data_IF_380224046199
#
_entry.id   IF_380224046199
#
_cell.length_a   1.000
_cell.length_b   1.000
_cell.length_c   1.000
_cell.angle_alpha   90.00
_cell.angle_beta   90.00
_cell.angle_gamma   90.00
#
_symmetry.space_group_name_H-M   'P 1'
#
loop_
_entity.id
_entity.type
_entity.pdbx_description
1 polymer ?
#
# COMPACT_ATOMS: atom_id res chain seq x y z
N UNK A 1 2.87 27.04 39.82
CA UNK A 1 3.85 26.83 38.77
C UNK A 1 3.43 25.72 38.35
N UNK A 2 2.81 25.31 36.75
CA UNK A 2 2.43 23.98 36.47
C UNK A 2 4.39 23.62 35.68
N UNK A 3 4.66 22.27 36.68
CA UNK A 3 5.65 21.68 36.01
C UNK A 3 5.90 21.22 35.10
N UNK A 4 6.63 21.71 33.77
CA UNK A 4 7.22 20.57 32.77
C UNK A 4 7.53 19.20 32.96
N UNK A 5 6.58 18.25 31.82
CA UNK A 5 7.73 16.68 32.37
C UNK A 5 8.85 16.83 31.42
N UNK A 6 9.42 15.80 32.35
CA UNK A 6 11.00 15.33 32.31
C UNK A 6 11.27 15.13 30.37
N UNK A 7 10.78 14.46 30.53
CA UNK A 7 10.60 13.86 29.07
C UNK A 7 10.98 15.53 28.03
N UNK A 8 10.21 16.69 28.15
CA UNK A 8 9.97 17.85 27.44
C UNK A 8 11.14 18.46 27.44
N UNK A 9 11.31 18.56 28.73
CA UNK A 9 12.87 19.18 29.30
C UNK A 9 13.66 18.86 28.71
N UNK A 10 14.19 17.25 28.73
CA UNK A 10 15.10 16.88 28.10
C UNK A 10 14.97 16.96 26.48
N UNK A 11 14.17 17.06 25.89
CA UNK A 11 13.70 17.32 24.48
C UNK A 11 13.91 18.52 23.93
N UNK A 12 13.52 19.44 24.97
CA UNK A 12 13.95 20.79 24.62
C UNK A 12 15.72 20.90 24.75
N UNK A 13 16.02 20.39 26.05
CA UNK A 13 17.71 20.87 26.11
C UNK A 13 18.78 20.12 25.50
N UNK A 14 18.21 19.06 24.36
CA UNK A 14 18.75 18.32 23.64
C UNK A 14 19.45 17.19 24.29
N UNK A 15 19.15 16.49 25.48
CA UNK A 15 19.88 15.75 26.32
C UNK A 15 19.07 14.48 26.05
N UNK A 16 20.29 13.77 24.77
CA UNK A 16 19.70 12.79 24.50
C UNK A 16 20.06 10.86 25.50
N UNK A 17 20.64 11.43 26.35
CA UNK A 17 20.94 10.41 27.81
C UNK A 17 19.83 10.31 28.26
N UNK A 18 19.63 11.30 28.87
CA UNK A 18 18.41 11.57 29.53
C UNK A 18 17.21 11.05 28.83
N UNK A 19 16.67 11.39 27.23
CA UNK A 19 15.77 11.15 26.72
C UNK A 19 16.09 9.25 26.84
N UNK A 20 16.66 9.05 26.03
CA UNK A 20 17.06 7.51 26.07
C UNK A 20 16.38 7.05 27.49
N UNK A 21 16.79 7.40 28.60
CA UNK A 21 16.81 6.43 29.93
C UNK A 21 15.18 7.04 30.57
N UNK A 22 14.46 7.73 30.09
CA UNK A 22 13.59 8.07 30.69
C UNK A 22 12.73 7.30 29.32
N UNK A 23 12.76 7.08 28.12
CA UNK A 23 12.39 6.00 26.64
C UNK A 23 11.73 4.77 27.86
N UNK A 24 12.88 4.36 28.16
CA UNK A 24 13.24 2.98 28.44
C UNK A 24 11.99 2.66 29.84
N UNK A 25 11.26 3.89 30.25
CA UNK A 25 10.47 3.68 31.54
C UNK A 25 9.04 4.03 31.97
N UNK A 26 8.67 4.84 30.43
CA UNK A 26 7.51 5.55 30.29
C UNK A 26 6.22 4.90 29.51
N UNK A 27 5.27 5.21 29.94
CA UNK A 27 4.23 4.67 29.39
C UNK A 27 3.45 5.51 28.37
N UNK A 28 2.56 5.11 27.77
CA UNK A 28 1.80 5.91 26.01
C UNK A 28 1.37 7.06 26.65
N UNK A 29 0.79 7.55 27.92
CA UNK A 29 0.25 8.73 28.31
C UNK A 29 1.78 10.21 28.74
N UNK A 30 2.78 8.98 28.50
CA UNK A 30 3.64 10.08 29.41
C UNK A 30 4.73 10.69 28.39
N UNK A 31 5.02 9.86 27.49
CA UNK A 31 5.56 10.20 25.88
C UNK A 31 4.89 10.95 25.26
N UNK A 32 3.57 11.70 25.01
CA UNK A 32 2.76 12.35 24.66
C UNK A 32 2.19 13.07 25.73
N UNK A 33 2.43 13.17 26.36
CA UNK A 33 2.06 13.62 27.61
C UNK A 33 1.71 15.68 26.65
N UNK A 34 1.21 16.45 26.83
CA UNK A 34 0.82 17.72 26.42
C UNK A 34 1.54 19.23 27.28
N UNK A 35 1.98 19.53 27.11
CA UNK A 35 2.79 20.82 27.66
C UNK A 35 1.91 22.32 27.65
N UNK A 36 1.83 22.77 28.59
CA UNK A 36 0.45 23.89 29.00
C UNK A 36 0.43 24.97 27.41
N UNK A 37 1.51 25.12 26.32
CA UNK A 37 1.34 25.22 25.18
C UNK A 37 0.70 24.42 23.93
N UNK A 38 0.28 23.04 24.52
CA UNK A 38 -0.03 22.09 23.72
C UNK A 38 0.79 21.13 23.19
N UNK A 39 1.94 21.50 22.98
CA UNK A 39 3.33 20.90 22.47
C UNK A 39 3.32 19.51 23.34
N UNK A 40 4.06 18.59 22.63
CA UNK A 40 4.19 17.40 23.17
C UNK A 40 5.91 17.07 23.12
N UNK A 41 6.71 16.06 23.82
CA UNK A 41 8.10 16.29 24.00
C UNK A 41 8.57 16.44 22.20
N UNK A 42 7.88 15.34 21.32
CA UNK A 42 8.13 15.42 19.46
C UNK A 42 8.34 16.97 19.24
N UNK A 43 7.28 17.67 19.55
CA UNK A 43 7.38 18.86 18.94
C UNK A 43 8.90 19.84 19.66
N UNK A 44 9.21 19.52 20.87
CA UNK A 44 10.16 20.40 21.76
C UNK A 44 11.63 20.19 21.03
N UNK A 45 11.52 18.90 20.65
CA UNK A 45 12.85 18.22 20.22
C UNK A 45 13.29 18.75 18.20
N UNK A 46 11.68 18.84 17.82
CA UNK A 46 11.63 19.39 16.24
C UNK A 46 11.66 21.05 16.42
N UNK A 47 11.14 21.71 17.30
CA UNK A 47 11.24 22.99 16.98
C UNK A 47 12.71 23.51 17.49
N UNK A 48 13.47 22.71 18.37
CA UNK A 48 14.83 23.07 18.54
C UNK A 48 15.51 22.22 17.58
N UNK A 49 15.34 21.70 16.90
CA UNK A 49 16.41 21.08 15.91
C UNK A 49 17.37 19.85 16.32
N UNK A 50 16.87 19.07 17.47
CA UNK A 50 17.54 18.04 17.62
C UNK A 50 17.08 16.46 16.45
N UNK A 51 18.08 16.62 15.69
CA UNK A 51 17.68 15.33 14.76
C UNK A 51 17.71 14.01 15.63
N UNK A 52 18.77 13.92 16.56
CA UNK A 52 18.93 12.76 16.60
C UNK A 52 17.76 11.78 17.77
N UNK A 53 17.45 13.38 18.82
CA UNK A 53 16.32 13.04 19.67
C UNK A 53 14.79 12.75 18.93
N UNK A 54 14.84 13.28 17.62
CA UNK A 54 13.42 13.97 16.95
C UNK A 54 14.08 11.87 16.41
N UNK A 55 14.81 11.42 15.98
CA UNK A 55 15.00 9.73 15.55
C UNK A 55 14.49 8.63 16.76
N UNK A 56 15.21 9.34 18.01
CA UNK A 56 14.11 7.99 19.09
C UNK A 56 12.94 8.50 19.05
N UNK A 57 12.50 9.56 19.22
CA UNK A 57 11.49 9.75 19.41
C UNK A 57 10.00 8.95 18.78
N UNK A 58 10.67 8.87 17.12
CA UNK A 58 10.31 8.33 15.89
C UNK A 58 10.10 6.92 15.97
N UNK A 59 10.87 6.28 16.63
CA UNK A 59 11.24 4.95 16.31
C UNK A 59 9.98 4.42 17.87
N UNK A 60 9.74 4.87 18.65
CA UNK A 60 8.76 4.60 19.94
C UNK A 60 7.55 4.40 18.98
N UNK A 61 6.79 3.21 19.08
CA UNK A 61 5.89 2.83 18.47
C UNK A 61 4.05 3.96 19.14
N UNK A 62 4.62 4.44 20.53
CA UNK A 62 3.28 4.87 21.34
C UNK A 62 3.58 6.57 21.00
N UNK A 63 4.68 7.36 19.90
CA UNK A 63 4.79 8.61 19.66
C UNK A 63 3.63 8.73 18.87
N UNK A 64 2.64 9.99 18.90
CA UNK A 64 1.82 10.13 18.58
C UNK A 64 2.37 11.31 17.01
N UNK A 65 2.75 10.72 16.07
CA UNK A 65 3.19 12.12 15.06
C UNK A 65 2.40 13.38 14.96
N UNK A 66 0.99 12.80 15.05
CA UNK A 66 0.00 13.60 14.37
C UNK A 66 -0.93 14.28 15.86
N UNK A 67 -0.38 14.54 16.60
CA UNK A 67 -0.61 15.37 18.20
C UNK A 67 -0.57 16.51 17.38
N UNK A 68 -1.37 17.70 17.33
CA UNK A 68 -1.19 18.86 17.60
C UNK A 68 -1.34 20.27 18.85
N UNK A 69 -0.69 20.70 18.48
CA UNK A 69 -0.05 21.47 19.98
C UNK A 69 -1.20 23.10 19.79
N UNK A 70 -1.51 23.72 20.90
CA UNK A 70 -2.55 24.89 20.65
C UNK A 70 -2.07 25.57 19.39
N UNK A 71 -1.19 25.61 18.71
CA UNK A 71 -1.34 26.40 16.86
C UNK A 71 -2.00 25.39 16.48
N UNK A 72 -2.78 24.72 16.56
CA UNK A 72 -3.49 23.19 15.82
C UNK A 72 -1.97 22.87 14.79
N UNK A 73 -0.82 23.20 15.20
CA UNK A 73 0.16 22.33 14.22
C UNK A 73 0.69 21.10 14.91
N UNK A 74 0.90 20.21 13.78
CA UNK A 74 1.28 18.60 14.28
C UNK A 74 3.49 19.40 14.28
N UNK A 75 4.50 18.21 14.79
CA UNK A 75 5.33 18.41 15.06
C UNK A 75 6.52 18.78 13.99
N UNK A 76 5.56 17.71 12.28
CA UNK A 76 6.11 18.11 11.31
C UNK A 76 5.87 19.32 10.61
N UNK A 77 4.90 20.14 10.89
CA UNK A 77 4.80 21.34 10.64
C UNK A 77 5.25 22.21 11.13
N UNK A 78 5.87 22.67 12.29
CA UNK A 78 6.95 22.75 13.27
C UNK A 78 8.41 22.78 12.54
N UNK A 79 8.51 21.80 12.25
CA UNK A 79 9.98 21.64 11.59
C UNK A 79 10.12 22.61 10.62
N UNK A 80 11.59 23.25 11.03
CA UNK A 80 12.66 24.47 10.27
C UNK A 80 13.20 23.92 8.93
N UNK A 81 13.35 23.05 8.90
CA UNK A 81 14.33 22.03 8.31
C UNK A 81 13.79 20.87 7.27
N UNK A 82 14.41 20.49 6.51
CA UNK A 82 13.60 19.72 5.41
C UNK A 82 14.85 18.45 5.73
N UNK A 83 15.52 18.81 6.82
CA UNK A 83 16.29 17.55 7.22
C UNK A 83 15.10 16.84 8.47
N UNK A 84 14.71 17.47 9.18
CA UNK A 84 13.79 16.98 10.09
C UNK A 84 12.40 16.22 9.36
N UNK A 85 11.77 17.23 8.52
CA UNK A 85 10.80 16.61 8.10
C UNK A 85 10.81 15.60 7.18
N UNK A 86 12.41 15.05 6.60
CA UNK A 86 12.78 13.94 6.18
C UNK A 86 12.62 12.78 7.58
N UNK A 87 12.90 12.76 8.30
CA UNK A 87 12.72 11.98 9.60
C UNK A 87 11.47 11.55 9.67
N UNK A 88 10.03 12.08 9.36
CA UNK A 88 8.98 11.89 9.04
C UNK A 88 8.21 10.89 8.16
N UNK A 89 9.33 10.58 6.97
CA UNK A 89 9.28 9.87 6.11
C UNK A 89 9.46 8.55 6.23
N UNK A 90 9.09 7.33 5.83
CA UNK A 90 10.01 5.64 5.69
C UNK A 90 11.29 6.45 5.25
N UNK A 91 12.35 5.43 5.95
CA UNK A 91 13.49 5.21 5.46
C UNK A 91 13.68 4.74 3.87
N UNK A 92 14.51 5.64 3.26
CA UNK A 92 15.04 4.75 1.93
C UNK A 92 15.95 4.10 1.97
N UNK A 93 15.93 2.44 1.95
CA UNK A 93 16.45 1.34 2.45
C UNK A 93 16.53 0.70 0.69
N UNK A 94 17.90 -0.07 0.61
CA UNK A 94 18.22 -0.89 -0.53
C UNK A 94 16.69 -2.06 -1.21
N UNK A 95 16.31 -2.73 0.34
CA UNK A 95 15.03 -3.75 -0.13
C UNK A 95 13.98 -3.12 0.27
N UNK A 96 13.23 -2.09 -1.03
CA UNK A 96 12.36 -0.75 -0.73
C UNK A 96 11.14 -1.58 -1.43
N UNK A 97 9.71 -1.03 -1.09
CA UNK A 97 8.78 -0.87 -1.48
C UNK A 97 8.46 -0.21 -2.65
N UNK A 98 9.39 0.85 -3.22
CA UNK A 98 9.44 1.51 -4.11
C UNK A 98 10.58 0.73 -5.24
N UNK A 99 11.33 -0.55 -5.11
CA UNK A 99 12.59 -0.94 -5.82
C UNK A 99 11.94 -2.30 -6.56
N UNK A 100 11.60 -2.99 -8.21
CA UNK A 100 11.45 -3.56 -8.58
C UNK A 100 12.30 -4.91 -8.82
N UNK A 101 12.96 -5.47 -7.60
CA UNK A 101 14.25 -6.22 -7.76
C UNK A 101 13.77 -7.42 -8.45
N UNK A 102 12.98 -7.79 -8.66
CA UNK A 102 12.03 -8.75 -9.29
C UNK A 102 10.97 -9.25 -9.89
N UNK A 103 10.04 -9.92 -10.91
CA UNK A 103 10.45 -8.67 -12.11
C UNK A 103 9.25 -7.47 -11.88
N UNK A 104 9.38 -6.65 -12.79
CA UNK A 104 8.30 -5.58 -13.15
C UNK A 104 6.83 -5.69 -12.58
N UNK A 105 6.34 -4.79 -11.37
CA UNK A 105 5.11 -4.70 -11.47
C UNK A 105 3.92 -4.96 -12.14
N UNK A 106 4.33 -4.58 -13.62
CA UNK A 106 3.41 -4.89 -14.35
C UNK A 106 3.42 -5.83 -15.44
N UNK A 107 3.17 -6.54 -16.27
CA UNK A 107 3.55 -8.02 -17.30
C UNK A 107 3.09 -7.44 -18.16
N UNK A 108 3.59 -7.08 -19.57
CA UNK A 108 3.71 -6.93 -20.63
C UNK A 108 3.34 -7.70 -21.88
N UNK A 109 2.39 -8.40 -22.32
CA UNK A 109 2.33 -9.48 -23.03
C UNK A 109 2.37 -9.11 -24.65
N UNK A 110 2.93 -10.45 -25.24
CA UNK A 110 3.05 -10.18 -26.90
C UNK A 110 2.57 -11.61 -27.17
N UNK A 111 1.20 -10.99 -28.18
CA UNK A 111 0.90 -12.28 -28.96
C UNK A 111 1.41 -12.41 -29.90
N UNK A 112 3.04 -13.73 -29.86
CA UNK A 112 3.34 -14.48 -30.93
C UNK A 112 2.25 -15.33 -31.11
N UNK A 113 1.95 -14.89 -32.70
CA UNK A 113 0.81 -15.33 -33.32
C UNK A 113 1.52 -16.60 -33.83
N UNK A 114 1.35 -18.11 -33.08
CA UNK A 114 1.23 -19.10 -33.95
C UNK A 114 2.95 -20.11 -34.26
N UNK A 115 2.68 -21.30 -33.98
CA UNK A 115 4.09 -22.30 -33.71
C UNK A 115 5.59 -22.12 -33.30
N UNK A 116 5.42 -22.41 -31.98
CA UNK A 116 6.59 -23.53 -31.62
C UNK A 116 6.62 -23.81 -30.59
N UNK A 117 6.21 -25.23 -30.10
CA UNK A 117 6.04 -25.95 -29.12
C UNK A 117 7.64 -25.70 -28.61
N UNK A 118 7.67 -25.61 -27.14
CA UNK A 118 8.88 -25.56 -26.65
C UNK A 118 9.45 -24.51 -25.74
N UNK A 119 9.35 -23.82 -24.53
CA UNK A 119 9.45 -23.59 -23.79
C UNK A 119 8.64 -22.91 -22.81
N UNK A 120 8.57 -22.94 -21.33
CA UNK A 120 7.45 -22.28 -21.19
C UNK A 120 7.95 -21.36 -20.22
N UNK A 121 6.72 -19.98 -20.21
CA UNK A 121 7.13 -18.73 -19.80
C UNK A 121 6.08 -18.41 -20.01
N UNK A 122 5.46 -17.77 -18.33
CA UNK A 122 5.48 -17.45 -17.27
C UNK A 122 4.78 -15.88 -16.81
N UNK A 123 3.64 -15.97 -16.33
CA UNK A 123 2.43 -15.00 -15.84
C UNK A 123 1.60 -14.64 -16.77
N UNK A 124 0.21 -13.75 -16.53
CA UNK A 124 -0.46 -13.94 -17.13
C UNK A 124 -1.57 -12.48 -16.44
N UNK A 125 -1.33 -11.23 -17.17
CA UNK A 125 -2.26 -9.88 -16.56
C UNK A 125 -2.26 -8.88 -17.98
N UNK A 126 -3.49 -8.31 -18.61
CA UNK A 126 -4.05 -8.07 -19.18
C UNK A 126 -4.00 -7.68 -20.55
N UNK A 127 -4.00 -8.66 -21.62
CA UNK A 127 -5.32 -7.92 -22.30
C UNK A 127 -5.19 -6.70 -23.57
N UNK A 128 -6.02 -7.60 -25.26
CA UNK A 128 -6.24 -6.57 -25.89
C UNK A 128 -7.34 -5.96 -26.11
N UNK A 129 -7.69 -4.40 -25.95
CA UNK A 129 -8.62 -3.66 -26.69
C UNK A 129 -9.50 -4.33 -28.00
N UNK A 130 -10.68 -4.75 -28.18
CA UNK A 130 -11.25 -4.69 -29.41
C UNK A 130 -11.71 -3.19 -29.68
N UNK A 131 -12.15 -2.80 -31.19
CA UNK A 131 -12.40 -2.11 -32.20
C UNK A 131 -14.32 -1.55 -30.66
N UNK A 132 -14.47 -2.13 -30.10
CA UNK A 132 -15.66 -1.72 -29.43
C UNK A 132 -15.42 -1.44 -27.74
N UNK A 133 -14.19 -1.02 -27.42
CA UNK A 133 -13.78 -0.79 -26.10
C UNK A 133 -13.99 -1.76 -25.12
N UNK A 134 -13.72 -3.45 -25.16
CA UNK A 134 -13.98 -4.31 -24.87
C UNK A 134 -12.49 -4.64 -24.46
N UNK A 135 -12.18 -4.83 -23.45
CA UNK A 135 -10.86 -5.60 -23.13
C UNK A 135 -11.05 -7.14 -23.06
N UNK A 136 -10.34 -7.69 -24.50
CA UNK A 136 -10.03 -9.61 -24.52
C UNK A 136 -8.91 -9.47 -23.96
N UNK A 137 -9.00 -11.20 -23.15
CA UNK A 137 -8.09 -11.44 -22.33
C UNK A 137 -8.54 -11.81 -21.30
N UNK A 138 -9.49 -10.66 -20.61
CA UNK A 138 -10.45 -10.40 -19.46
C UNK A 138 -11.49 -11.28 -19.22
N UNK A 139 -12.05 -11.12 -20.95
CA UNK A 139 -13.03 -12.14 -20.70
C UNK A 139 -12.83 -13.76 -21.42
N UNK A 140 -11.52 -14.20 -21.39
CA UNK A 140 -11.02 -15.83 -21.05
C UNK A 140 -10.88 -15.97 -19.69
N UNK A 141 -10.68 -14.94 -18.95
CA UNK A 141 -10.61 -15.49 -17.29
C UNK A 141 -12.04 -15.35 -16.70
N UNK A 142 -13.17 -15.00 -17.45
CA UNK A 142 -14.28 -15.09 -17.02
C UNK A 142 -15.54 -15.89 -17.81
N UNK A 143 -14.69 -16.24 -19.26
CA UNK A 143 -15.19 -17.35 -20.58
C UNK A 143 -14.72 -18.29 -20.05
N UNK A 144 -13.71 -18.47 -19.95
CA UNK A 144 -13.12 -20.12 -19.79
C UNK A 144 -13.32 -20.85 -18.85
N UNK A 145 -14.68 -21.24 -18.92
CA UNK A 145 -15.11 -22.06 -17.86
C UNK A 145 -14.75 -23.95 -18.22
N UNK A 146 -13.71 -23.95 -19.17
CA UNK A 146 -12.86 -25.25 -19.40
C UNK A 146 -11.92 -25.53 -19.84
N UNK A 147 -11.35 -24.73 -19.89
CA UNK A 147 -9.86 -24.57 -20.17
C UNK A 147 -8.72 -24.04 -19.32
N UNK A 148 -9.20 -23.35 -18.25
CA UNK A 148 -8.40 -22.76 -17.35
C UNK A 148 -7.87 -23.91 -15.82
N UNK A 149 -8.73 -24.77 -16.58
CA UNK A 149 -9.12 -25.97 -15.31
C UNK A 149 -7.81 -26.50 -15.37
N UNK A 150 -6.93 -26.86 -16.40
CA UNK A 150 -5.81 -27.58 -16.86
C UNK A 150 -4.49 -26.99 -17.08
N UNK A 151 -4.79 -25.49 -16.43
CA UNK A 151 -3.18 -24.76 -16.07
C UNK A 151 -3.03 -24.52 -14.56
N UNK A 152 -1.57 -24.94 -14.45
CA UNK A 152 -1.33 -24.54 -12.93
C UNK A 152 -1.44 -23.25 -12.41
N UNK A 153 -1.65 -22.22 -12.91
CA UNK A 153 -1.85 -20.97 -12.35
C UNK A 153 -3.74 -21.04 -12.28
N UNK A 154 -4.72 -21.17 -13.42
CA UNK A 154 -5.68 -21.26 -13.12
C UNK A 154 -6.19 -22.24 -11.62
N UNK A 155 -5.33 -23.04 -11.73
CA UNK A 155 -5.45 -24.06 -10.59
C UNK A 155 -5.10 -23.52 -9.21
N UNK A 156 -3.98 -22.39 -8.94
CA UNK A 156 -3.79 -21.82 -7.80
C UNK A 156 -4.60 -20.78 -7.74
N UNK A 157 -4.97 -20.22 -8.61
CA UNK A 157 -6.00 -18.63 -8.63
C UNK A 157 -7.03 -19.64 -8.38
N UNK A 158 -7.51 -20.10 -9.09
CA UNK A 158 -8.93 -21.24 -8.67
C UNK A 158 -9.48 -21.64 -7.22
N UNK A 159 -7.98 -21.93 -6.85
CA UNK A 159 -7.65 -22.65 -5.44
C UNK A 159 -7.82 -21.83 -4.43
N UNK A 160 -7.20 -20.55 -4.86
CA UNK A 160 -7.12 -19.48 -3.42
C UNK A 160 -8.49 -18.75 -3.98
N UNK A 161 -9.34 -19.12 -4.58
CA UNK A 161 -10.50 -17.83 -5.23
C UNK A 161 -11.70 -19.13 -4.47
N UNK A 162 -11.71 -20.26 -4.86
CA UNK A 162 -12.98 -21.62 -4.57
C UNK A 162 -12.52 -22.09 -3.45
N UNK A 163 -11.59 -22.30 -2.12
CA UNK A 163 -11.56 -22.83 -0.87
C UNK A 163 -12.08 -21.21 -0.11
N UNK A 164 -12.30 -20.35 -0.75
CA UNK A 164 -12.81 -18.84 0.30
C UNK A 164 -14.26 -18.49 -0.56
N UNK A 165 -14.82 -18.63 -2.23
CA UNK A 165 -16.19 -18.64 -2.61
C UNK A 165 -16.84 -19.56 -2.58
N UNK A 166 -16.90 -20.89 -1.98
CA UNK A 166 -17.38 -22.02 -1.96
C UNK A 166 -18.31 -21.52 -1.01
N UNK A 167 -19.29 -21.07 -1.28
CA UNK A 167 -20.87 -20.80 -0.49
C UNK A 167 -21.37 -21.32 0.84
N UNK A 168 -20.30 -23.07 0.49
CA UNK A 168 -20.34 -23.95 1.62
C UNK A 168 -19.19 -24.09 2.79
N UNK A 169 -18.56 -23.50 2.31
CA UNK A 169 -16.90 -22.83 2.64
C UNK A 169 -16.26 -21.33 3.06
N UNK A 170 -17.56 -20.92 3.64
CA UNK A 170 -17.64 -19.72 4.33
C UNK A 170 -17.14 -20.18 6.19
N UNK A 171 -16.68 -21.56 6.29
CA UNK A 171 -15.99 -22.39 6.84
C UNK A 171 -14.34 -21.97 6.31
N UNK A 172 -13.55 -21.18 6.34
CA UNK A 172 -12.74 -20.81 7.60
C UNK A 172 -12.13 -19.86 7.81
N UNK A 173 -12.82 -18.02 7.85
CA UNK A 173 -12.44 -17.11 8.19
C UNK A 173 -11.50 -17.10 9.26
N UNK A 174 -11.47 -18.13 10.34
CA UNK A 174 -10.46 -18.38 11.27
C UNK A 174 -9.13 -18.88 10.97
N UNK A 175 -9.18 -19.70 9.89
CA UNK A 175 -7.77 -20.46 9.14
C UNK A 175 -7.36 -19.43 8.63
N UNK A 176 -7.90 -18.51 7.70
CA UNK A 176 -7.33 -17.19 6.80
C UNK A 176 -6.44 -16.32 8.15
N UNK A 177 -7.37 -15.62 9.06
CA UNK A 177 -6.78 -14.93 10.12
C UNK A 177 -5.43 -16.33 10.68
N UNK A 178 -5.94 -17.21 10.95
CA UNK A 178 -4.45 -17.64 11.32
C UNK A 178 -3.35 -18.00 10.56
N UNK A 179 -3.81 -18.14 9.47
CA UNK A 179 -2.22 -17.91 8.22
C UNK A 179 -1.74 -16.70 8.48
N UNK A 180 -2.55 -15.52 8.27
CA UNK A 180 -2.13 -13.95 8.08
C UNK A 180 -1.49 -14.19 9.67
N UNK A 181 -1.82 -14.57 10.82
CA UNK A 181 -0.97 -14.20 12.17
C UNK A 181 0.15 -14.96 12.13
N UNK A 182 0.61 -16.23 11.42
CA UNK A 182 1.54 -16.95 11.54
C UNK A 182 2.43 -15.94 10.22
N UNK A 183 1.80 -15.51 9.15
CA UNK A 183 2.96 -14.93 8.47
C UNK A 183 3.55 -13.36 9.26
N UNK A 184 3.11 -13.15 10.03
CA UNK A 184 3.20 -12.17 11.07
C UNK A 184 4.28 -12.71 11.83
N UNK A 185 4.00 -13.98 12.61
CA UNK A 185 4.68 -14.37 13.09
C UNK A 185 6.50 -14.98 12.89
N UNK A 186 6.01 -14.82 11.82
CA UNK A 186 7.53 -15.83 11.22
C UNK A 186 8.16 -14.69 10.50
N UNK A 187 7.47 -13.55 10.28
CA UNK A 187 8.49 -12.03 9.62
C UNK A 187 8.91 -11.39 10.86
N UNK A 188 8.28 -11.34 11.80
CA UNK A 188 8.41 -10.32 13.23
C UNK A 188 8.94 -11.12 14.42
N UNK A 189 10.04 -11.49 14.51
CA UNK A 189 10.18 -12.13 16.20
C UNK A 189 9.92 -11.29 16.94
N UNK A 190 9.25 -11.76 18.41
CA UNK A 190 9.31 -11.12 19.80
C UNK A 190 9.88 -10.29 19.73
N UNK A 191 11.50 -10.70 19.40
CA UNK A 191 12.07 -9.35 19.94
C UNK A 191 12.51 -8.25 19.14
N UNK A 192 11.86 -8.51 18.11
CA UNK A 192 11.86 -7.30 16.80
C UNK A 192 11.00 -5.75 17.88
N UNK A 193 11.80 -5.11 17.54
CA UNK A 193 10.68 -3.83 18.60
C UNK A 193 9.50 -3.22 17.90
N UNK A 194 9.07 -3.75 16.75
CA UNK A 194 7.38 -3.46 16.17
C UNK A 194 6.96 -3.87 16.01
N UNK A 195 7.14 -5.40 16.69
CA UNK A 195 6.14 -6.90 17.72
C UNK A 195 5.39 -6.16 18.51
N UNK A 196 5.64 -5.26 19.01
CA UNK A 196 4.02 -5.18 20.58
C UNK A 196 3.24 -4.35 19.30
N UNK A 197 3.70 -3.08 18.28
CA UNK A 197 2.70 -2.63 17.35
C UNK A 197 2.21 -3.53 16.56
N UNK A 198 2.99 -4.37 16.08
CA UNK A 198 1.93 -5.58 14.97
C UNK A 198 0.90 -6.10 16.05
N UNK A 199 1.40 -6.29 16.86
CA UNK A 199 0.62 -7.82 17.90
C UNK A 199 -0.83 -6.23 17.91
N UNK A 200 -0.76 -5.59 18.74
CA UNK A 200 -1.64 -4.83 18.75
C UNK A 200 -2.39 -4.36 17.51
N UNK A 201 -1.95 -4.12 16.74
CA UNK A 201 -2.92 -3.88 15.14
C UNK A 201 -3.53 -4.94 14.80
N UNK A 202 -2.98 -6.35 15.04
CA UNK A 202 -3.49 -7.43 14.98
C UNK A 202 -4.94 -7.85 15.53
N UNK A 203 -4.53 -7.25 16.43
CA UNK A 203 -5.70 -8.09 17.75
C UNK A 203 -6.87 -6.71 17.76
N UNK A 204 -6.76 -5.74 16.92
CA UNK A 204 -7.53 -4.68 16.90
C UNK A 204 -8.51 -4.99 16.07
N UNK A 205 -8.06 -5.61 15.29
CA UNK A 205 -8.74 -6.08 13.75
C UNK A 205 -9.40 -7.71 14.08
N UNK A 206 -8.68 -8.02 14.95
CA UNK A 206 -9.81 -9.07 15.25
C UNK A 206 -11.01 -9.08 16.11
N UNK A 207 -10.64 -7.90 17.16
CA UNK A 207 -11.67 -7.85 18.04
C UNK A 207 -12.84 -6.61 16.71
N UNK A 208 -12.39 -5.62 16.18
CA UNK A 208 -12.91 -4.30 15.52
C UNK A 208 -13.55 -5.24 14.18
N UNK A 209 -13.13 -6.07 13.52
CA UNK A 209 -13.31 -6.32 11.92
C UNK A 209 -13.12 -5.01 11.11
N UNK A 210 -12.36 -4.16 11.42
CA UNK A 210 -12.48 -2.80 10.90
C UNK A 210 -11.24 -2.74 9.84
N UNK A 211 -11.09 -1.88 8.34
CA UNK A 211 -10.02 -2.93 7.63
C UNK A 211 -8.37 -1.75 7.95
N UNK A 212 -9.00 -0.95 8.79
CA UNK A 212 -7.82 0.13 9.22
C UNK A 212 -6.80 -0.61 9.73
N UNK A 213 -6.78 -0.96 11.10
CA UNK A 213 -5.41 -1.67 11.10
C UNK A 213 -4.63 -2.82 10.71
N UNK A 214 -4.92 -3.26 9.44
CA UNK A 214 -4.38 -4.01 8.83
C UNK A 214 -3.71 -3.36 7.85
N UNK A 215 -3.82 -1.91 7.43
CA UNK A 215 -3.67 -1.23 6.04
C UNK A 215 -2.66 -0.17 7.17
N UNK A 216 -2.95 -0.34 8.16
CA UNK A 216 -2.32 0.45 8.83
C UNK A 216 -0.69 -0.46 9.12
N UNK A 217 -0.92 -1.60 9.57
CA UNK A 217 0.14 -2.68 9.70
C UNK A 217 0.98 -2.97 8.17
N UNK A 218 0.11 -2.69 7.12
CA UNK A 218 1.05 -2.56 5.71
C UNK A 218 1.93 -1.02 5.71
N UNK A 219 1.39 -0.12 6.51
CA UNK A 219 2.27 1.17 5.93
C UNK A 219 3.47 1.15 7.07
N UNK A 220 3.54 0.04 8.14
CA UNK A 220 4.81 -0.08 8.88
C UNK A 220 6.08 0.26 8.14
N UNK A 221 7.29 0.78 8.65
CA UNK A 221 8.61 0.29 7.61
C UNK A 221 8.88 -1.23 8.44
N UNK A 222 8.30 -2.14 8.22
CA UNK A 222 8.69 -3.58 8.58
C UNK A 222 9.44 -5.03 7.65
N UNK A 223 10.05 -5.86 7.89
CA UNK A 223 10.10 -6.96 7.03
C UNK A 223 8.49 -7.61 6.69
N UNK A 224 7.50 -7.45 7.12
CA UNK A 224 6.02 -8.01 6.88
C UNK A 224 5.91 -7.23 5.45
N UNK A 225 5.91 -5.67 5.36
CA UNK A 225 5.70 -5.52 4.39
C UNK A 225 6.80 -6.05 2.64
N UNK A 226 7.93 -6.63 3.15
CA UNK A 226 8.43 -7.23 1.47
C UNK A 226 7.93 -8.71 1.86
N UNK A 227 7.58 -9.16 2.90
CA UNK A 227 7.20 -10.46 2.43
C UNK A 227 5.82 -10.87 1.78
N UNK A 228 4.62 -9.69 2.37
CA UNK A 228 3.27 -9.25 1.65
C UNK A 228 3.84 -8.88 -0.09
N UNK A 229 4.47 -8.08 -0.43
CA UNK A 229 5.18 -8.01 -1.69
C UNK A 229 6.15 -8.97 -2.80
N UNK A 230 6.71 -9.63 -2.35
CA UNK A 230 7.92 -10.21 -2.50
C UNK A 230 7.49 -11.64 -3.21
N UNK A 231 6.67 -12.53 -2.80
CA UNK A 231 5.87 -13.46 -2.88
C UNK A 231 4.79 -13.46 -2.82
N UNK A 232 3.92 -13.35 -4.35
CA UNK A 232 2.62 -13.66 -4.30
C UNK A 232 1.84 -14.37 -3.70
N UNK A 233 2.15 -15.46 -3.08
CA UNK A 233 1.56 -16.53 -2.22
C UNK A 233 1.13 -16.15 -1.26
N UNK A 234 1.84 -14.83 -1.13
CA UNK A 234 1.45 -13.90 0.20
C UNK A 234 0.41 -12.85 0.10
N UNK A 235 0.02 -12.03 -0.91
CA UNK A 235 -0.68 -11.09 -1.61
C UNK A 235 -2.16 -11.07 -1.48
N UNK A 236 -2.71 -12.66 -1.58
CA UNK A 236 -4.14 -12.85 -1.66
C UNK A 236 -4.22 -12.41 -0.44
N UNK A 237 -3.93 -12.47 0.80
CA UNK A 237 -4.67 -12.09 2.47
C UNK A 237 -4.88 -10.68 2.45
N UNK A 238 -3.68 -9.91 1.66
CA UNK A 238 -4.05 -8.76 2.66
C UNK A 238 -5.26 -8.34 1.53
N UNK A 239 -5.36 -8.50 -0.13
CA UNK A 239 -6.30 -8.63 -1.16
C UNK A 239 -7.40 -8.35 -0.10
N UNK A 240 -7.71 -9.74 0.09
CA UNK A 240 -8.91 -10.38 0.39
C UNK A 240 -9.13 -9.52 1.33
N UNK A 241 -8.62 -9.46 2.54
CA UNK A 241 -9.55 -8.23 3.39
C UNK A 241 -10.32 -7.20 2.98
N UNK A 242 -8.79 -6.46 2.17
CA UNK A 242 -8.99 -4.84 1.43
C UNK A 242 -10.73 -5.37 0.56
N UNK A 243 -10.72 -6.10 0.20
CA UNK A 243 -12.06 -6.36 -1.18
C UNK A 243 -13.36 -6.66 -0.26
N UNK A 244 -13.04 -7.52 1.00
CA UNK A 244 -14.43 -7.52 2.24
C UNK A 244 -14.76 -6.16 2.11
N UNK A 245 -13.89 -5.67 2.58
CA UNK A 245 -14.12 -3.85 3.20
C UNK A 245 -14.38 -2.84 2.24
N UNK A 246 -14.32 -3.37 0.38
CA UNK A 246 -14.43 -2.04 -0.57
C UNK A 246 -15.44 -1.24 -0.18
N UNK A 247 -16.40 -1.57 0.13
CA UNK A 247 -17.71 -0.71 0.32
C UNK A 247 -17.49 -0.02 1.62
N UNK A 248 -16.86 -0.27 2.52
CA UNK A 248 -16.58 1.06 3.83
C UNK A 248 -15.04 1.48 3.48
N UNK A 249 -14.50 0.99 2.44
CA UNK A 249 -13.64 2.22 1.85
C UNK A 249 -13.41 2.82 0.62
N UNK A 250 -15.00 3.02 0.11
CA UNK A 250 -15.31 3.63 -0.55
C UNK A 250 -15.45 5.15 -0.72
N UNK A 251 -15.47 5.91 0.39
CA UNK A 251 -14.99 7.23 1.01
C UNK A 251 -14.01 7.55 0.69
N UNK A 252 -12.66 6.52 0.44
CA UNK A 252 -11.67 6.63 0.28
C UNK A 252 -10.73 6.59 -1.31
N UNK A 253 -11.74 5.85 -2.19
CA UNK A 253 -11.42 5.85 -3.29
C UNK A 253 -10.70 6.95 -3.78
N UNK A 254 -9.77 6.89 -4.80
CA UNK A 254 -8.88 7.78 -5.17
C UNK A 254 -9.33 8.01 -6.58
N UNK A 255 -9.42 9.92 -6.96
CA UNK A 255 -9.52 10.80 -7.82
C UNK A 255 -8.00 11.43 -7.86
N UNK A 256 -7.71 11.59 -9.30
CA UNK A 256 -6.85 12.47 -9.73
C UNK A 256 -5.48 11.68 -10.03
N UNK A 257 -4.21 12.49 -9.81
CA UNK A 257 -2.86 11.94 -10.20
C UNK A 257 -2.19 11.58 -9.18
N UNK A 258 -1.69 10.41 -9.08
CA UNK A 258 -0.31 9.77 -8.04
C UNK A 258 0.41 9.65 -8.58
N UNK A 259 1.57 9.46 -7.49
CA UNK A 259 3.24 9.45 -8.61
C UNK A 259 3.43 8.06 -7.48
N UNK A 260 4.39 7.40 -8.68
CA UNK A 260 5.45 6.39 -8.09
C UNK A 260 6.67 6.25 -8.48
N UNK A 261 7.81 6.99 -7.56
CA UNK A 261 9.06 6.54 -8.16
C UNK A 261 10.29 5.49 -7.58
N UNK A 262 10.51 4.94 -8.46
CA UNK A 262 10.86 3.26 -8.02
C UNK A 262 12.25 3.24 -9.62
N UNK A 263 13.25 2.52 -8.93
CA UNK A 263 14.41 1.72 -9.85
C UNK A 263 14.02 0.67 -10.59
N UNK A 264 13.84 0.46 -11.34
CA UNK A 264 13.62 -0.31 -12.70
C UNK A 264 14.90 -1.10 -14.01
N UNK A 265 14.62 -1.55 -13.98
CA UNK A 265 15.85 -2.38 -15.60
C UNK A 265 15.58 -1.50 -16.33
N UNK A 266 16.07 -1.17 -17.37
CA UNK A 266 16.14 -0.52 -18.67
C UNK A 266 14.94 -1.42 -19.97
N UNK A 267 15.02 -2.64 -19.45
CA UNK A 267 14.23 -4.16 -20.45
C UNK A 267 13.02 -3.87 -20.01
N UNK A 268 12.64 -3.22 -18.38
CA UNK A 268 11.32 -3.20 -18.54
C UNK A 268 10.53 -1.81 -19.21
N UNK A 269 11.29 -0.81 -19.13
CA UNK A 269 11.02 0.29 -19.92
C UNK A 269 10.82 0.10 -21.05
N UNK A 270 11.07 -0.71 -21.97
CA UNK A 270 10.94 -1.19 -23.15
C UNK A 270 9.66 -2.06 -23.86
N UNK A 271 9.07 -2.30 -22.67
CA UNK A 271 7.86 -3.12 -22.16
C UNK A 271 6.59 -1.81 -22.33
N UNK A 272 6.72 -0.97 -21.51
CA UNK A 272 6.30 0.29 -21.53
C UNK A 272 6.09 1.11 -22.87
N UNK A 273 7.34 1.37 -23.73
CA UNK A 273 7.49 1.58 -24.86
C UNK A 273 6.70 0.96 -25.88
N UNK A 274 6.63 -0.25 -25.94
CA UNK A 274 5.54 -1.01 -27.17
C UNK A 274 4.35 -1.01 -27.00
N UNK A 275 4.02 -0.95 -25.23
CA UNK A 275 2.79 -0.86 -25.31
C UNK A 275 1.87 0.42 -25.18
N UNK A 276 2.84 1.38 -25.49
CA UNK A 276 2.41 2.98 -26.23
C UNK A 276 2.20 3.32 -27.22
N UNK A 277 3.36 1.93 -28.05
CA UNK A 277 3.11 2.14 -29.60
C UNK A 277 1.82 1.31 -30.46
N UNK A 278 1.34 0.32 -29.24
CA UNK A 278 0.59 -0.25 -29.58
C UNK A 278 -1.06 0.12 -28.86
N UNK A 279 -1.63 1.06 -29.31
CA UNK A 279 -2.78 1.55 -28.86
C UNK A 279 -3.96 1.27 -28.40
N UNK A 280 -4.11 -0.63 -28.61
CA UNK A 280 -5.00 -1.85 -28.42
C UNK A 280 -4.43 -2.60 -26.63
N UNK A 281 -3.60 -2.08 -26.70
CA UNK A 281 -2.63 -2.78 -24.77
C UNK A 281 -2.78 -2.38 -23.85
N UNK A 282 -3.12 -2.75 -22.99
CA UNK A 282 -3.31 -2.53 -21.43
C UNK A 282 -2.08 -2.99 -20.58
N UNK A 283 -1.80 -2.61 -19.15
CA UNK A 283 -1.32 -3.01 -18.16
C UNK A 283 -2.40 -3.31 -17.30
N UNK A 284 -1.44 -3.89 -16.01
CA UNK A 284 -2.35 -4.09 -15.19
C UNK A 284 -0.82 -4.30 -13.80
N UNK A 285 -1.66 -3.87 -12.31
CA UNK A 285 -0.80 -4.18 -11.62
C UNK A 285 -0.65 -5.69 -11.07
N UNK A 286 0.06 -5.77 -10.76
CA UNK A 286 0.06 -7.41 -10.16
C UNK A 286 0.59 -7.65 -8.89
N UNK A 287 1.04 -6.17 -8.13
CA UNK A 287 0.98 -5.93 -6.78
C UNK A 287 0.63 -4.75 -6.40
N UNK A 288 0.62 -4.73 -4.83
CA UNK A 288 0.29 -3.62 -4.41
C UNK A 288 1.23 -2.41 -4.42
N UNK A 289 0.83 -1.34 -5.24
CA UNK A 289 1.53 -0.57 -5.69
C UNK A 289 0.95 0.51 -5.00
N UNK A 290 2.73 0.93 -3.62
CA UNK A 290 2.50 2.35 -2.74
C UNK A 290 2.66 3.44 -4.09
N UNK A 291 2.00 4.73 -3.58
CA UNK A 291 1.62 5.73 -4.70
C UNK A 291 1.55 6.95 -3.68
N UNK A 292 2.24 8.16 -4.23
CA UNK A 292 1.94 9.15 -3.61
C UNK A 292 1.28 10.87 -4.47
N UNK A 293 0.27 11.44 -3.75
CA UNK A 293 -0.01 12.69 -4.36
C UNK A 293 0.53 13.31 -4.51
N UNK A 294 2.18 13.61 -3.72
CA UNK A 294 3.26 14.59 -3.72
C UNK A 294 4.34 13.94 -4.53
N UNK A 295 4.62 14.59 -5.43
CA UNK A 295 5.59 13.97 -7.00
C UNK A 295 7.09 13.74 -6.48
N UNK A 296 7.74 15.00 -5.33
CA UNK A 296 8.64 14.74 -4.66
C UNK A 296 8.86 14.12 -3.83
N UNK A 297 7.85 13.49 -2.66
CA UNK A 297 7.74 12.60 -2.00
C UNK A 297 8.18 11.28 -2.72
N UNK A 298 7.64 11.09 -4.09
CA UNK A 298 7.37 9.63 -4.70
C UNK A 298 9.26 9.59 -5.62
N UNK A 299 9.60 10.56 -5.74
CA UNK A 299 10.85 10.72 -6.39
C UNK A 299 11.97 10.11 -5.74
N UNK A 300 11.65 11.20 -3.99
CA UNK A 300 12.79 10.18 -2.93
C UNK A 300 12.43 8.73 -3.30
N UNK A 301 11.83 7.79 -3.00
CA UNK A 301 11.89 6.59 -3.21
C UNK A 301 12.28 5.94 -4.75
N UNK A 302 12.37 7.04 -5.51
CA UNK A 302 13.16 6.46 -7.13
C UNK A 302 14.80 6.56 -7.52
N UNK A 303 14.96 7.60 -5.71
CA UNK A 303 16.59 8.16 -6.06
C UNK A 303 17.38 7.32 -5.80
N UNK A 304 17.09 5.90 -5.33
CA UNK A 304 17.84 5.03 -5.09
C UNK A 304 18.45 4.47 -6.53
N UNK A 305 19.99 4.87 -7.15
CA UNK A 305 20.36 4.24 -7.87
C UNK A 305 20.99 2.75 -7.89
N UNK A 306 20.69 1.70 -7.99
CA UNK A 306 21.02 0.46 -8.25
C UNK A 306 22.07 0.41 -9.76
N UNK A 307 22.87 -0.68 -9.58
CA UNK A 307 23.74 -0.80 -10.70
C UNK A 307 22.94 -1.34 -11.91
N UNK A 308 23.07 -1.03 -13.37
CA UNK A 308 22.21 -1.17 -14.23
C UNK A 308 20.68 -0.72 -14.28
N UNK A 309 20.53 0.03 -13.19
CA UNK A 309 18.81 0.40 -13.33
C UNK A 309 18.50 2.04 -13.90
N UNK A 310 17.74 2.48 -13.75
CA UNK A 310 17.04 3.82 -14.45
C UNK A 310 16.41 4.17 -13.31
N UNK A 311 16.35 5.22 -13.09
CA UNK A 311 15.27 6.38 -12.22
C UNK A 311 14.17 6.53 -12.71
N UNK A 312 12.96 5.81 -12.66
CA UNK A 312 11.79 6.32 -12.99
C UNK A 312 10.31 7.03 -12.28
N UNK A 313 9.83 7.89 -13.03
CA UNK A 313 8.25 7.55 -12.17
C UNK A 313 7.08 7.64 -12.86
N UNK A 314 5.98 6.72 -12.41
CA UNK A 314 4.94 6.05 -12.90
C UNK A 314 4.19 7.73 -12.39
N UNK A 315 3.72 7.89 -13.44
CA UNK A 315 2.27 8.65 -12.78
C UNK A 315 0.73 8.48 -13.18
N UNK A 316 0.39 7.89 -12.42
CA UNK A 316 -0.90 7.10 -12.55
C UNK A 316 -1.51 8.01 -12.46
N UNK A 317 -3.12 8.37 -13.36
CA UNK A 317 -3.55 8.82 -13.62
C UNK A 317 -5.67 8.12 -13.61
N UNK A 318 -6.21 8.82 -12.45
CA UNK A 318 -7.53 8.48 -12.71
C UNK A 318 -8.47 9.54 -12.30
N UNK A 319 -9.34 9.53 -13.98
CA UNK A 319 -10.45 10.84 -14.07
C UNK A 319 -11.75 10.40 -13.18
N UNK A 320 -12.15 9.05 -12.70
CA UNK A 320 -13.16 9.26 -11.65
C UNK A 320 -12.71 8.34 -10.56
N UNK A 321 -13.31 8.03 -9.39
CA UNK A 321 -12.57 7.32 -8.15
C UNK A 321 -13.10 5.76 -8.47
N UNK A 322 -11.63 5.55 -8.19
CA UNK A 322 -11.37 4.12 -8.34
C UNK A 322 -11.33 3.35 -7.34
N UNK A 323 -11.74 2.01 -7.32
CA UNK A 323 -11.96 0.92 -6.63
C UNK A 323 -10.55 0.40 -5.68
N UNK A 324 -9.79 0.43 -7.17
CA UNK A 324 -8.26 -0.01 -7.00
C UNK A 324 -7.65 0.85 -6.86
N UNK A 325 -7.82 1.68 -6.25
CA UNK A 325 -6.98 3.29 -5.57
C UNK A 325 -7.47 3.33 -4.14
N UNK A 326 -6.73 3.25 -3.21
CA UNK A 326 -7.17 3.48 -1.41
C UNK A 326 -6.57 4.45 -1.17
N UNK A 327 -7.07 5.87 -0.73
CA UNK A 327 -6.28 7.07 0.27
C UNK A 327 -6.57 6.34 1.38
N UNK A 328 -5.22 6.68 1.71
CA UNK A 328 -4.04 6.12 3.60
C UNK A 328 -3.94 7.50 3.95
N UNK A 329 -3.72 8.98 3.80
CA UNK A 329 -3.78 9.57 3.87
C UNK A 329 -5.25 10.64 4.52
N UNK A 330 -5.14 11.42 5.73
CA UNK A 330 -6.52 12.09 6.52
C UNK A 330 -7.23 12.62 5.28
N UNK A 331 -8.67 12.05 5.49
CA UNK A 331 -9.14 13.35 4.54
C UNK A 331 -10.60 14.19 5.59
N UNK A 332 -10.79 13.69 6.16
CA UNK A 332 -11.46 14.57 7.24
C UNK A 332 -11.42 14.15 8.72
N UNK A 333 -11.99 15.04 9.35
CA UNK A 333 -12.06 14.33 10.72
C UNK A 333 -13.06 12.83 11.04
N UNK A 334 -13.69 12.83 10.31
CA UNK A 334 -14.80 11.57 10.47
C UNK A 334 -13.50 10.27 9.52
N UNK A 335 -12.59 10.79 8.25
CA UNK A 335 -11.95 9.76 7.88
C UNK A 335 -10.03 10.09 7.90
N UNK A 336 -10.18 9.75 9.25
CA UNK A 336 -8.71 10.15 9.81
C UNK A 336 -7.64 9.34 9.19
N UNK A 337 -6.63 9.48 9.06
CA UNK A 337 -5.42 8.91 8.20
C UNK A 337 -5.47 7.51 8.88
N UNK A 338 -5.12 6.52 7.76
CA UNK A 338 -4.45 5.25 7.97
C UNK A 338 -2.93 5.07 8.16
N UNK A 339 -2.23 5.85 7.29
CA UNK A 339 -1.09 5.22 6.94
C UNK A 339 -0.35 6.01 8.47
N UNK A 340 0.60 5.17 8.88
CA UNK A 340 2.08 5.13 10.02
C UNK A 340 2.45 6.62 9.55
N UNK A 341 2.52 7.18 8.38
CA UNK A 341 3.28 7.97 7.86
C UNK A 341 2.66 9.09 6.73
N UNK A 342 1.54 9.71 7.59
CA UNK A 342 0.54 10.43 6.55
C UNK A 342 1.38 11.52 5.89
N UNK A 343 2.45 12.56 6.04
CA UNK A 343 2.79 13.37 5.65
C UNK A 343 3.28 12.80 3.69
N UNK A 344 3.32 10.99 3.72
CA UNK A 344 3.55 10.78 2.39
C UNK A 344 2.31 11.04 1.66
N UNK A 345 1.21 11.09 1.69
CA UNK A 345 0.26 11.06 0.99
C UNK A 345 -0.22 10.29 0.24
N UNK A 346 0.08 8.70 1.14
CA UNK A 346 -0.16 7.56 0.40
C UNK A 346 -1.45 7.10 -0.47
N UNK A 347 -1.39 7.28 -1.54
CA UNK A 347 -2.24 6.08 -2.28
C UNK A 347 -1.85 4.64 -2.84
N UNK A 348 -2.82 3.68 -2.18
CA UNK A 348 -2.42 2.06 -2.35
C UNK A 348 -3.29 1.94 -3.33
N UNK A 349 -2.22 1.66 -4.62
CA UNK A 349 -3.09 1.07 -5.66
C UNK A 349 -2.54 -0.56 -5.94
N UNK A 350 -4.18 -1.29 -6.05
CA UNK A 350 -4.46 -2.66 -5.14
C UNK A 350 -4.11 -3.38 -6.98
N UNK A 351 -3.72 -4.46 -6.75
CA UNK A 351 -3.43 -6.11 -7.77
C UNK A 351 -4.64 -5.73 -8.61
N UNK A 352 -4.37 -5.81 -10.40
CA UNK A 352 -5.41 -6.07 -10.93
C UNK A 352 -6.04 -4.60 -11.21
N UNK A 353 -5.48 -3.35 -11.10
CA UNK A 353 -5.94 -2.00 -11.55
C UNK A 353 -5.37 -2.13 -13.11
N UNK A 354 -6.16 -1.31 -14.20
CA UNK A 354 -5.41 -1.82 -15.23
C UNK A 354 -5.42 -0.18 -15.68
N UNK A 355 -4.31 0.13 -16.66
CA UNK A 355 -3.94 1.05 -17.20
C UNK A 355 -3.95 1.13 -18.53
N UNK A 356 -4.11 1.83 -19.67
CA UNK A 356 -2.82 2.60 -21.17
C UNK A 356 -1.84 3.44 -20.61
N UNK A 357 -0.71 3.18 -21.15
CA UNK A 357 0.40 3.75 -21.42
C UNK A 357 -0.19 4.82 -22.57
N UNK A 358 -0.03 5.82 -21.58
CA UNK A 358 -0.57 7.33 -22.64
C UNK A 358 0.40 8.12 -22.75
N UNK A 359 1.86 7.60 -22.33
CA UNK A 359 2.86 8.48 -22.81
C UNK A 359 4.68 8.42 -22.01
N UNK A 360 5.41 8.66 -22.61
CA UNK A 360 6.52 8.19 -21.68
C UNK A 360 7.42 9.98 -22.35
N UNK A 361 8.08 9.92 -21.15
CA UNK A 361 8.95 11.32 -21.38
C UNK A 361 10.56 11.04 -20.44
N UNK A 362 11.37 11.54 -21.27
CA UNK A 362 12.91 11.17 -20.19
C UNK A 362 13.24 12.75 -19.95
N UNK A 363 12.75 13.35 -18.42
CA UNK A 363 13.10 14.27 -18.14
C UNK A 363 14.82 14.80 -18.09
N UNK A 364 15.43 15.36 -18.88
CA UNK A 364 16.85 15.72 -18.77
C UNK A 364 17.66 16.27 -17.99
N UNK A 365 16.84 17.22 -16.51
CA UNK A 365 17.11 18.29 -15.67
C UNK A 365 17.43 17.08 -14.68
N UNK A 366 16.25 15.92 -14.36
CA UNK A 366 16.43 15.25 -13.09
C UNK A 366 17.32 13.86 -13.71
N UNK A 367 16.76 13.43 -14.71
CA UNK A 367 17.46 12.35 -14.96
C UNK A 367 16.19 11.07 -14.89
N UNK A 368 15.50 11.51 -15.04
CA UNK A 368 14.35 10.07 -14.68
C UNK A 368 13.63 9.92 -16.06
N UNK A 369 13.09 8.93 -15.93
CA UNK A 369 12.21 8.76 -16.96
C UNK A 369 10.84 8.69 -16.07
N UNK A 370 9.50 8.92 -17.09
CA UNK A 370 8.66 9.06 -16.92
C UNK A 370 7.49 8.57 -17.22
N UNK A 371 6.37 7.99 -17.21
CA UNK A 371 5.85 6.68 -17.88
C UNK A 371 4.29 7.41 -17.20
N UNK A 372 3.67 7.46 -18.41
CA UNK A 372 2.02 8.26 -17.66
C UNK A 372 1.13 6.96 -18.15
N UNK A 373 0.29 6.57 -16.95
CA UNK A 373 -0.36 5.84 -16.94
C UNK A 373 -1.86 6.53 -17.00
N UNK A 374 -2.56 6.28 -18.14
CA UNK A 374 -4.42 6.48 -17.89
C UNK A 374 -5.23 4.70 -17.23
N UNK A 375 -5.63 5.58 -16.21
CA UNK A 375 -6.45 4.18 -15.80
C UNK A 375 -7.69 4.01 -16.74
N UNK A 376 -8.06 2.31 -16.90
CA UNK A 376 -9.44 2.26 -17.33
C UNK A 376 -10.84 1.75 -16.72
N UNK A 377 -11.73 2.41 -16.68
CA UNK A 377 -12.71 2.59 -15.90
C UNK A 377 -13.25 1.33 -16.03
N UNK A 378 -13.96 0.93 -14.31
CA UNK A 378 -14.46 -0.86 -14.29
C UNK A 378 -15.67 -0.74 -15.02
N UNK A 379 -16.44 -0.09 -15.98
CA UNK A 379 -17.94 0.20 -16.62
C UNK A 379 -17.57 -0.60 -17.86
N UNK A 380 -15.72 -0.48 -18.41
CA UNK A 380 -15.36 -1.25 -19.36
C UNK A 380 -14.71 -2.45 -19.12
N UNK A 381 -14.49 -3.06 -17.77
CA UNK A 381 -14.02 -4.21 -17.35
C UNK A 381 -15.55 -4.70 -16.28
N UNK A 382 -16.21 -5.30 -16.80
CA UNK A 382 -17.23 -6.27 -16.35
C UNK A 382 -17.40 -7.24 -14.69
N UNK A 383 -15.84 -7.46 -14.68
CA UNK A 383 -15.30 -8.55 -13.53
C UNK A 383 -15.91 -7.79 -12.09
N UNK A 384 -15.44 -7.02 -12.18
CA UNK A 384 -15.14 -6.62 -10.82
C UNK A 384 -16.60 -6.11 -10.34
N UNK A 385 -17.59 -5.32 -11.34
CA UNK A 385 -19.08 -5.44 -11.47
C UNK A 385 -19.75 -6.19 -10.98
N UNK A 386 -19.20 -7.43 -11.73
CA UNK A 386 -20.29 -9.22 -11.39
C UNK A 386 -20.10 -9.47 -10.01
N UNK A 387 -18.54 -9.35 -9.30
CA UNK A 387 -18.22 -9.46 -8.13
C UNK A 387 -18.64 -9.12 -6.95
N UNK A 388 -18.95 -7.67 -7.49
CA UNK A 388 -19.17 -6.72 -6.14
C UNK A 388 -20.46 -7.38 -6.31
N UNK A 389 -22.01 -7.72 -7.47
CA UNK A 389 -22.63 -7.84 -7.26
C UNK A 389 -23.07 -9.68 -6.92
N UNK A 390 -22.29 -10.57 -6.85
CA UNK A 390 -22.13 -11.69 -6.52
C UNK A 390 -21.99 -11.63 -4.81
N UNK A 391 -21.38 -10.78 -4.46
CA UNK A 391 -21.03 -10.96 -3.43
C UNK A 391 -22.43 -10.09 -2.41
N UNK A 392 -22.80 -9.44 -3.05
CA UNK A 392 -23.88 -8.46 -2.94
C UNK A 392 -25.21 -10.08 -1.97
N UNK A 393 -25.68 -10.26 -3.69
CA UNK A 393 -26.42 -11.36 -3.66
C UNK A 393 -26.45 -12.42 -2.30
N UNK A 394 -25.01 -12.87 -3.01
CA UNK A 394 -24.35 -13.95 -1.62
C UNK A 394 -24.76 -13.47 -0.38
N UNK A 395 -24.39 -11.93 0.44
CA UNK A 395 -24.73 -11.47 1.44
C UNK A 395 -25.87 -11.23 1.81
N UNK A 396 -26.65 -10.97 0.47
CA UNK A 396 -28.30 -10.71 0.88
C UNK A 396 -29.13 -11.88 1.22
N UNK A 397 -28.20 -13.09 0.69
CA UNK A 397 -28.80 -14.80 0.84
C UNK A 397 -28.66 -14.97 2.16
N UNK A 398 -27.13 -14.54 2.76
CA UNK A 398 -27.07 -15.28 4.10
C UNK A 398 -28.01 -14.39 4.68
N UNK A 399 -28.22 -13.02 4.81
CA UNK A 399 -28.74 -12.49 5.78
C UNK A 399 -30.30 -12.66 5.94
N UNK A 400 -30.85 -13.25 4.66
CA UNK A 400 -32.32 -13.99 4.50
C UNK A 400 -32.11 -15.18 5.32
N UNK A 401 -31.29 -16.00 4.78
CA UNK A 401 -31.04 -17.25 6.15
C UNK A 401 -30.61 -17.29 7.47
N UNK A 402 -30.03 -16.46 7.94
CA UNK A 402 -30.05 -16.12 9.18
C UNK A 402 -31.38 -15.20 10.10
N UNK A 403 -32.30 -14.80 9.03
CA UNK A 403 -33.55 -14.69 9.43
C UNK A 403 -34.41 -15.44 9.23
N UNK A 404 -34.31 -16.58 8.88
CA UNK A 404 -35.15 -17.87 8.93
C UNK A 404 -35.08 -18.51 10.06
N UNK A 405 -34.22 -18.24 11.05
CA UNK A 405 -33.73 -19.24 11.72
C UNK A 405 -33.75 -18.42 13.26
N UNK A 406 -34.40 -17.13 13.36
CA UNK A 406 -34.75 -16.69 14.60
C UNK A 406 -36.55 -16.93 14.66
#
# INVERSE_FOLDING_TARGET
>A
MVSLSELYIACCGGDEDLVRGLLASLEYNEINRREPNGSTPLHAAVCHGHVSIVRLLLLEFHVDRRQRNNHSLTAYQEAQTDNIRQLFHRPNQAHQRFCDVQPSPFEIYTEHNQNEENGRATSNYVGRMETNQKILGYRQLLSMSKHIWSSELGQKYFTLYTRFVDPTNAINMVSFIKQFKKLIDETLPPDHNLYPRVQALFNEYEQTQRPEPLLTLYTLNSPLYVRLTENIDNSPVLLHIIWRHLRVLTPRFFRGTAYRGLSMKYDDLKEYQWALENNDRTIGTYRFCSSSTDRCVAEAFGDIVLPDRIRTVIVFNFDQPCNGAIQLYSLSPDLPCISNFEEEREVLILPGTIFRVWKIEDDQHTGYHIIYLNHIPDAENPGLHVLGSVLSEARDNLIKWFSFRR
#
